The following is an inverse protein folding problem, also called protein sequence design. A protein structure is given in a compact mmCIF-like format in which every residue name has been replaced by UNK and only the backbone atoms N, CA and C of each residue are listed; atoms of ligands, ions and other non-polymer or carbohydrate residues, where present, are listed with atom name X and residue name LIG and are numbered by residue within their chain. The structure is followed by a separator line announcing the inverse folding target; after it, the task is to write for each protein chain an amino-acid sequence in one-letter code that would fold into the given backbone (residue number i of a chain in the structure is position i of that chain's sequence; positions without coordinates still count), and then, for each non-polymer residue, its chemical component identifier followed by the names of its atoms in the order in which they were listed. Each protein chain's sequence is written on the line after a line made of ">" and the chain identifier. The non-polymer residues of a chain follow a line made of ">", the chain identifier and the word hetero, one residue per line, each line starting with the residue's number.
data_IF_948042205167
#
_entry.id   IF_948042205167
#
_cell.length_a   1.000
_cell.length_b   1.000
_cell.length_c   1.000
_cell.angle_alpha   90.00
_cell.angle_beta   90.00
_cell.angle_gamma   90.00
#
_symmetry.space_group_name_H-M   'P 1'
#
loop_
_entity.id
_entity.type
_entity.pdbx_description
1 polymer ?
#
# COMPACT_ATOMS: atom_id res chain seq x y z
N UNK A 1 7.57 -7.29 4.51
CA UNK A 1 8.18 -7.87 4.87
C UNK A 1 8.68 -7.72 6.57
N UNK A 2 7.51 -8.36 7.34
CA UNK A 2 8.19 -8.10 8.92
C UNK A 2 9.15 -9.23 8.96
N UNK A 3 10.41 -8.78 9.89
CA UNK A 3 11.68 -9.19 9.56
C UNK A 3 11.20 -10.78 10.78
N UNK A 4 10.62 -11.82 10.39
CA UNK A 4 10.86 -12.85 11.44
C UNK A 4 11.62 -13.26 11.85
N UNK A 5 12.33 -13.19 13.26
CA UNK A 5 13.96 -13.59 13.61
C UNK A 5 14.11 -15.00 13.82
N UNK A 6 13.12 -15.32 13.67
CA UNK A 6 12.98 -17.17 13.95
C UNK A 6 12.00 -17.93 13.00
N UNK A 7 12.17 -19.07 12.94
CA UNK A 7 12.34 -19.65 11.79
C UNK A 7 10.29 -19.80 11.62
N UNK A 8 9.30 -19.91 11.13
CA UNK A 8 7.87 -19.82 11.26
C UNK A 8 8.09 -21.20 10.95
N UNK A 9 7.39 -22.27 12.24
CA UNK A 9 6.76 -23.34 12.44
C UNK A 9 6.36 -24.23 11.66
N UNK A 10 6.87 -25.16 10.95
CA UNK A 10 5.96 -26.28 10.19
C UNK A 10 4.09 -26.15 10.18
N UNK A 11 3.53 -25.91 8.87
CA UNK A 11 2.08 -25.81 9.22
C UNK A 11 1.37 -24.25 9.83
N UNK A 12 2.33 -23.64 10.15
CA UNK A 12 2.34 -22.02 10.44
C UNK A 12 0.92 -21.55 9.25
N UNK A 13 0.09 -21.22 9.16
CA UNK A 13 -0.67 -20.09 8.66
C UNK A 13 0.41 -19.07 8.00
N UNK A 14 0.42 -18.82 7.12
CA UNK A 14 1.49 -17.42 6.26
C UNK A 14 0.31 -17.05 4.96
N UNK A 15 -0.04 -15.72 5.11
CA UNK A 15 -0.31 -14.97 4.05
C UNK A 15 0.50 -14.21 2.98
N UNK A 16 0.46 -14.43 1.90
CA UNK A 16 0.96 -13.89 0.92
C UNK A 16 0.43 -12.41 -0.34
N UNK A 17 0.68 -11.22 -0.32
CA UNK A 17 -0.56 -10.37 -0.80
C UNK A 17 0.64 -10.19 -2.42
N UNK A 18 -0.25 -10.23 -2.95
CA UNK A 18 -0.49 -9.35 -4.80
C UNK A 18 -0.96 -8.25 -5.01
N UNK A 19 -0.35 -7.35 -5.21
CA UNK A 19 -1.39 -5.72 -5.96
C UNK A 19 -1.12 -5.42 -7.29
N UNK A 20 -2.40 -5.57 -8.54
CA UNK A 20 -1.82 -5.45 -9.32
C UNK A 20 -2.85 -4.22 -9.47
N UNK A 21 -2.15 -3.21 -10.54
CA UNK A 21 -2.32 -1.88 -10.45
C UNK A 21 -2.72 -1.43 -11.80
N UNK A 22 -2.68 -2.36 -12.99
CA UNK A 22 -2.98 -2.70 -14.31
C UNK A 22 -3.86 -3.75 -14.71
N UNK A 23 -4.76 -3.32 -15.26
CA UNK A 23 -5.99 -4.57 -15.55
C UNK A 23 -5.53 -5.83 -16.70
N UNK A 24 -4.55 -5.22 -17.46
CA UNK A 24 -3.90 -6.09 -18.71
C UNK A 24 -2.92 -7.32 -17.97
N UNK A 25 -2.70 -6.98 -16.81
CA UNK A 25 -2.17 -7.58 -15.82
C UNK A 25 -3.09 -9.32 -15.07
N UNK A 26 -4.05 -8.61 -14.71
CA UNK A 26 -5.24 -9.40 -14.12
C UNK A 26 -5.73 -10.35 -15.15
N UNK A 27 -5.68 -10.27 -15.90
CA UNK A 27 -6.22 -10.87 -16.85
C UNK A 27 -5.07 -12.74 -17.36
N UNK A 28 -3.73 -11.90 -17.56
CA UNK A 28 -2.82 -12.59 -17.23
C UNK A 28 -2.38 -13.95 -16.26
N UNK A 29 -2.77 -12.88 -15.15
CA UNK A 29 -2.29 -14.31 -13.71
C UNK A 29 -3.38 -14.95 -13.62
N UNK A 30 -5.00 -14.66 -13.83
CA UNK A 30 -6.05 -15.43 -13.68
C UNK A 30 -5.68 -16.78 -14.36
N UNK A 31 -5.33 -17.02 -15.04
CA UNK A 31 -4.73 -18.60 -16.05
C UNK A 31 -3.91 -19.06 -14.96
N UNK A 32 -3.14 -18.40 -14.55
CA UNK A 32 -1.70 -18.99 -13.63
C UNK A 32 -3.17 -19.64 -12.28
N UNK A 33 -3.92 -18.71 -11.34
CA UNK A 33 -4.30 -19.20 -10.65
C UNK A 33 -5.72 -20.12 -10.33
N UNK A 34 -6.43 -20.14 -11.94
CA UNK A 34 -7.08 -21.18 -12.31
C UNK A 34 -6.10 -22.76 -12.55
N UNK A 35 -5.09 -22.71 -12.56
CA UNK A 35 -4.26 -23.83 -12.72
C UNK A 35 -3.29 -23.74 -11.46
N UNK A 36 -3.90 -23.17 -10.36
CA UNK A 36 -3.52 -23.56 -8.76
C UNK A 36 -3.63 -25.03 -8.41
N UNK A 37 -2.74 -25.83 -8.43
CA UNK A 37 -2.60 -27.29 -7.73
C UNK A 37 -2.26 -27.34 -6.04
N UNK A 38 -3.38 -27.41 -5.57
CA UNK A 38 -3.23 -27.24 -4.25
C UNK A 38 -2.44 -28.50 -3.41
N UNK A 39 -2.35 -29.52 -3.92
CA UNK A 39 -1.28 -31.03 -3.56
C UNK A 39 0.25 -30.47 -4.22
N UNK A 40 0.15 -29.54 -4.69
CA UNK A 40 1.81 -28.82 -5.19
C UNK A 40 2.39 -27.82 -4.71
N UNK A 41 3.58 -28.35 -3.63
CA UNK A 41 4.14 -27.60 -3.04
C UNK A 41 5.31 -26.04 -4.02
N UNK A 42 4.74 -25.32 -3.16
CA UNK A 42 5.23 -24.10 -3.74
C UNK A 42 6.51 -23.62 -3.05
N UNK A 43 7.96 -23.83 -3.78
CA UNK A 43 9.39 -23.36 -3.43
C UNK A 43 9.09 -21.88 -2.79
N UNK A 44 9.35 -21.40 -2.19
CA UNK A 44 9.73 -20.13 -1.91
C UNK A 44 10.82 -19.55 -0.94
N UNK A 45 12.39 -19.81 -1.66
CA UNK A 45 13.42 -19.67 -0.82
C UNK A 45 13.26 -21.34 -0.39
N UNK A 46 13.79 -21.53 0.95
CA UNK A 46 13.99 -22.77 1.36
C UNK A 46 12.76 -23.82 1.98
N UNK A 47 11.51 -22.56 1.78
CA UNK A 47 10.67 -23.35 2.17
C UNK A 47 9.46 -23.65 1.31
N UNK A 48 8.96 -24.96 1.95
CA UNK A 48 7.49 -25.56 0.75
C UNK A 48 6.41 -25.35 1.39
N UNK A 49 5.39 -23.94 0.19
CA UNK A 49 4.32 -23.72 0.71
C UNK A 49 3.03 -23.99 -0.03
N UNK A 50 2.33 -24.39 1.04
CA UNK A 50 0.66 -25.17 -0.15
C UNK A 50 -0.46 -23.66 -0.13
N UNK A 51 -0.87 -23.60 -1.16
CA UNK A 51 -1.50 -22.71 -1.36
C UNK A 51 -3.34 -23.08 -0.59
N UNK A 52 -3.70 -22.61 0.38
CA UNK A 52 -4.84 -23.38 1.02
C UNK A 52 -5.63 -22.35 0.56
N UNK A 53 -5.93 -21.00 0.10
CA UNK A 53 -7.30 -20.02 -0.34
C UNK A 53 -6.41 -18.90 -1.21
N UNK A 54 -7.53 -18.06 -1.57
CA UNK A 54 -7.07 -17.06 -2.68
C UNK A 54 -8.35 -16.11 -2.33
N UNK A 55 -7.62 -15.23 -1.99
CA UNK A 55 -8.96 -14.04 -1.34
C UNK A 55 -8.54 -12.58 -2.13
N UNK A 56 -9.44 -12.05 -2.53
CA UNK A 56 -9.94 -11.16 -4.22
C UNK A 56 -10.63 -9.79 -3.16
N UNK A 57 -11.94 -10.11 -2.34
CA UNK A 57 -13.05 -9.46 -1.66
C UNK A 57 -12.38 -9.18 -0.45
N UNK A 58 -12.78 -7.46 0.17
CA UNK A 58 -12.95 -7.51 1.53
C UNK A 58 -13.39 -8.32 2.62
N UNK A 59 -12.57 -9.05 3.38
CA UNK A 59 -13.04 -9.73 4.38
C UNK A 59 -12.78 -9.30 5.43
N UNK A 60 -13.03 -8.85 7.15
CA UNK A 60 -13.00 -8.73 8.43
C UNK A 60 -11.59 -9.21 8.97
N UNK A 61 -11.63 -10.85 8.72
CA UNK A 61 -10.31 -11.09 8.80
C UNK A 61 -8.75 -11.19 8.02
N UNK A 62 -9.03 -10.56 6.60
CA UNK A 62 -8.17 -10.18 5.58
C UNK A 62 -8.20 -8.82 5.53
N UNK A 63 -8.21 -7.55 5.75
CA UNK A 63 -7.76 -6.26 5.80
C UNK A 63 -7.59 -5.51 4.46
N UNK A 64 -6.24 -6.31 3.62
CA UNK A 64 -5.29 -6.27 2.38
C UNK A 64 -5.76 -6.97 1.40
N UNK A 65 -6.87 -7.52 1.72
CA UNK A 65 -7.15 -7.82 -0.11
C UNK A 65 -8.72 -7.00 -0.41
N UNK A 66 -8.51 -6.47 -1.43
CA UNK A 66 -9.79 -6.12 -2.10
C UNK A 66 -9.49 -6.07 -3.51
N UNK A 67 -10.67 -5.71 -4.08
CA UNK A 67 -10.63 -5.46 -5.75
C UNK A 67 -11.29 -3.96 -5.81
N UNK A 68 -10.68 -3.28 -6.70
CA UNK A 68 -12.07 -1.72 -7.00
C UNK A 68 -11.59 -1.26 -8.68
N UNK A 69 -12.14 -1.43 -9.29
CA UNK A 69 -12.19 -0.02 -10.23
C UNK A 69 -11.23 1.29 -9.79
N UNK A 70 -10.51 2.01 -10.48
CA UNK A 70 -9.73 3.70 -10.68
C UNK A 70 -11.40 4.41 -10.39
N UNK A 71 -12.13 4.35 -11.41
CA UNK A 71 -13.28 5.05 -11.41
C UNK A 71 -13.97 4.80 -9.93
N UNK A 72 -14.23 3.86 -9.51
CA UNK A 72 -15.30 3.00 -8.72
C UNK A 72 -14.72 3.74 -7.34
N UNK A 73 -13.18 3.77 -7.43
CA UNK A 73 -12.59 4.26 -5.99
C UNK A 73 -12.50 5.95 -6.26
N UNK A 74 -12.55 6.51 -7.16
CA UNK A 74 -12.98 8.32 -7.60
C UNK A 74 -14.09 8.85 -7.11
N UNK A 75 -15.10 7.49 -7.45
CA UNK A 75 -16.56 7.89 -7.37
C UNK A 75 -17.20 7.76 -6.14
N UNK A 76 -16.61 6.96 -5.17
CA UNK A 76 -16.74 6.60 -3.85
C UNK A 76 -16.00 7.45 -2.66
N UNK A 77 -15.08 8.19 -3.28
CA UNK A 77 -14.21 8.98 -2.46
C UNK A 77 -15.13 10.48 -1.83
N UNK A 78 -14.79 10.23 -0.89
CA UNK A 78 -15.40 11.88 0.21
C UNK A 78 -15.24 12.66 -0.64
N UNK A 79 -15.98 13.78 -0.91
CA UNK A 79 -15.53 15.42 -1.03
C UNK A 79 -15.88 15.97 0.08
N UNK A 80 -16.33 15.94 1.20
CA UNK A 80 -15.91 16.50 2.69
C UNK A 80 -14.99 15.99 3.98
N UNK A 81 -14.77 14.42 3.27
CA UNK A 81 -13.52 14.44 4.84
C UNK A 81 -12.59 14.74 4.50
N UNK A 82 -11.97 15.43 5.72
CA UNK A 82 -10.42 15.88 5.89
C UNK A 82 -9.62 15.42 6.67
N UNK A 83 -9.79 14.20 7.48
CA UNK A 83 -8.91 13.74 8.25
C UNK A 83 -8.59 11.86 7.53
N UNK A 84 -7.29 12.15 6.93
CA UNK A 84 -6.62 11.27 6.48
C UNK A 84 -5.60 10.24 7.14
N UNK A 85 -5.63 9.00 7.47
CA UNK A 85 -5.30 8.01 9.02
C UNK A 85 -4.64 7.08 8.51
N UNK A 86 -3.17 6.88 7.47
CA UNK A 86 -2.75 5.89 7.56
C UNK A 86 -2.18 5.17 8.58
N UNK A 87 -1.93 3.50 8.27
CA UNK A 87 -1.17 3.06 8.80
C UNK A 87 -0.20 2.05 8.09
N UNK A 88 1.24 1.87 8.53
CA UNK A 88 2.08 1.71 7.27
C UNK A 88 2.51 0.18 8.21
N UNK A 89 1.98 -0.96 7.68
CA UNK A 89 2.38 -2.23 7.59
C UNK A 89 3.63 -2.66 7.61
N UNK A 90 4.71 -2.36 6.69
CA UNK A 90 6.04 -2.70 6.97
C UNK A 90 6.77 -1.75 6.37
N UNK A 91 8.11 -1.63 6.36
CA UNK A 91 9.35 -0.34 6.79
C UNK A 91 9.08 -0.18 5.22
N UNK A 92 8.50 1.42 5.84
CA UNK A 92 8.58 2.66 4.69
C UNK A 92 9.55 3.22 4.08
N UNK A 93 10.05 3.70 3.20
CA UNK A 93 11.02 4.51 2.84
C UNK A 93 11.02 5.55 1.37
N UNK A 94 11.61 6.65 1.64
CA UNK A 94 11.20 7.55 0.46
C UNK A 94 12.61 7.98 0.19
N UNK A 95 12.62 8.79 -1.38
CA UNK A 95 13.66 9.39 -1.40
C UNK A 95 14.14 10.77 -1.04
N UNK A 96 14.73 11.20 -0.79
CA UNK A 96 14.88 12.77 -0.25
C UNK A 96 16.33 13.04 -0.61
N UNK A 97 16.34 13.83 -1.73
CA UNK A 97 17.42 13.98 -2.87
C UNK A 97 18.10 12.92 -2.85
N UNK A 98 19.67 13.13 -2.44
CA UNK A 98 20.58 11.81 -2.72
C UNK A 98 20.74 10.36 -1.81
N UNK A 99 19.44 11.01 -0.93
CA UNK A 99 19.12 9.72 0.50
C UNK A 99 18.16 9.13 0.77
N UNK A 100 17.55 7.96 1.25
CA UNK A 100 16.82 7.27 1.46
C UNK A 100 16.42 7.79 3.09
N UNK A 101 14.96 8.44 3.63
CA UNK A 101 14.33 8.76 5.04
C UNK A 101 13.66 8.23 5.13
N UNK A 102 13.18 7.47 6.37
CA UNK A 102 12.37 6.92 6.46
C UNK A 102 10.90 7.95 7.52
N UNK A 103 11.16 9.38 7.27
CA UNK A 103 10.09 10.11 7.11
C UNK A 103 8.74 10.08 6.63
N UNK A 104 7.62 9.93 6.46
CA UNK A 104 6.78 10.16 5.78
C UNK A 104 6.04 11.74 5.73
N UNK A 105 6.23 12.20 5.54
CA UNK A 105 5.96 13.76 5.06
C UNK A 105 4.73 13.40 3.74
N UNK A 106 3.99 14.83 4.07
CA UNK A 106 3.23 14.80 2.88
C UNK A 106 3.67 14.96 1.56
N UNK A 107 4.27 15.41 1.11
CA UNK A 107 5.17 15.40 -0.09
C UNK A 107 5.91 14.00 -0.31
N UNK A 108 6.22 13.39 0.64
CA UNK A 108 6.68 11.59 0.27
C UNK A 108 6.00 10.72 0.35
N UNK A 109 4.50 11.28 0.90
CA UNK A 109 3.29 10.45 0.87
C UNK A 109 2.71 10.26 -0.41
N UNK A 110 1.99 11.75 -0.50
CA UNK A 110 1.38 11.95 -1.36
C UNK A 110 1.15 12.16 -2.83
N UNK A 111 2.92 12.60 -3.31
CA UNK A 111 3.61 12.55 -4.84
C UNK A 111 3.59 10.87 -4.84
N UNK A 112 4.12 10.04 -4.26
CA UNK A 112 4.45 8.81 -4.28
C UNK A 112 2.98 8.19 -4.48
N UNK A 113 2.15 8.48 -4.03
CA UNK A 113 0.77 7.60 -4.07
C UNK A 113 0.32 8.62 -6.20
N UNK A 114 0.49 9.87 -6.02
CA UNK A 114 -0.28 11.05 -7.15
C UNK A 114 0.41 9.97 -8.13
N UNK A 115 1.99 9.63 -8.28
CA UNK A 115 2.60 9.30 -9.78
C UNK A 115 2.16 8.09 -9.93
N UNK A 116 1.59 7.11 -9.03
CA UNK A 116 1.17 5.64 -9.10
C UNK A 116 -0.07 5.94 -9.63
N UNK A 117 -1.15 6.75 -9.68
CA UNK A 117 -2.32 6.99 -9.73
C UNK A 117 -2.56 8.10 -11.14
N UNK A 118 -1.85 8.95 -11.25
CA UNK A 118 -1.82 9.51 -13.19
C UNK A 118 -0.95 8.46 -13.96
N UNK A 119 -0.37 7.22 -13.66
CA UNK A 119 0.22 6.54 -14.37
C UNK A 119 -0.67 5.32 -15.19
N UNK A 120 -0.97 4.97 -13.41
CA UNK A 120 -2.15 3.56 -14.17
C UNK A 120 -3.88 3.65 -14.46
N UNK A 121 -4.21 5.07 -13.39
CA UNK A 121 -5.87 4.94 -13.48
C UNK A 121 -6.14 5.87 -14.73
N UNK A 122 -5.95 6.18 -15.81
CA UNK A 122 -6.55 7.03 -16.64
C UNK A 122 -6.79 8.00 -16.32
N UNK A 123 -7.32 8.62 -15.03
CA UNK A 123 -7.77 10.07 -14.18
C UNK A 123 -6.89 10.87 -13.75
N UNK A 124 -6.60 12.24 -14.74
CA UNK A 124 -5.31 12.83 -13.97
C UNK A 124 -5.66 13.70 -13.20
N UNK A 125 -4.70 13.71 -11.55
CA UNK A 125 -5.13 14.52 -10.50
C UNK A 125 -3.56 15.86 -10.80
N UNK A 126 -4.26 16.73 -10.20
CA UNK A 126 -2.89 17.89 -10.25
C UNK A 126 -2.09 17.46 -9.19
N UNK A 127 -0.88 18.12 -9.04
CA UNK A 127 0.10 17.66 -7.90
C UNK A 127 -0.19 18.82 -6.85
N UNK A 128 -0.84 19.98 -7.26
CA UNK A 128 -1.36 20.82 -6.65
C UNK A 128 -2.35 20.95 -4.98
N UNK A 129 -2.82 19.42 -5.05
CA UNK A 129 -3.98 19.03 -4.09
C UNK A 129 -2.91 18.98 -3.08
N UNK A 130 -2.04 18.53 -3.05
CA UNK A 130 -0.85 17.80 -1.93
C UNK A 130 -0.73 19.57 -0.86
N UNK A 131 -0.54 20.96 -1.32
CA UNK A 131 -0.60 21.79 -0.68
C UNK A 131 -1.00 22.16 0.74
N UNK A 132 -2.69 21.83 0.55
CA UNK A 132 -3.52 22.06 1.70
C UNK A 132 -3.38 20.99 2.56
N UNK A 133 -2.23 19.68 2.04
CA UNK A 133 -2.54 18.70 3.19
C UNK A 133 -1.41 19.04 4.55
N UNK A 134 -1.76 18.28 5.57
CA UNK A 134 -1.05 18.63 6.90
C UNK A 134 -0.49 17.90 8.11
N UNK A 135 0.63 17.34 7.98
CA UNK A 135 0.52 16.43 9.20
C UNK A 135 0.06 16.64 10.38
N UNK A 136 -0.17 16.13 11.08
CA UNK A 136 -1.72 16.30 12.57
C UNK A 136 -1.45 15.29 13.32
N UNK A 137 -0.64 14.27 13.19
CA UNK A 137 -0.51 13.24 14.44
C UNK A 137 0.76 12.17 13.40
N UNK A 138 1.44 11.60 14.52
CA UNK A 138 2.74 10.30 14.19
C UNK A 138 2.94 9.65 15.28
N UNK A 139 2.73 8.55 15.04
CA UNK A 139 3.18 7.43 16.23
C UNK A 139 3.95 6.39 15.33
N UNK A 140 5.50 6.60 15.11
CA UNK A 140 6.00 5.76 14.07
C UNK A 140 7.32 5.14 14.65
N UNK A 141 7.96 4.30 14.32
CA UNK A 141 9.17 3.50 14.71
C UNK A 141 9.61 3.53 13.90
N UNK A 142 11.45 3.34 13.72
CA UNK A 142 11.70 2.55 12.31
C UNK A 142 11.69 1.04 12.52
N UNK A 143 12.19 0.56 11.69
CA UNK A 143 11.95 -0.80 11.04
C UNK A 143 13.20 -0.83 10.19
N UNK A 144 14.06 -2.31 10.48
CA UNK A 144 15.01 -2.66 9.49
C UNK A 144 14.12 -3.76 8.71
N UNK A 145 13.99 -3.75 7.32
CA UNK A 145 13.73 -4.47 6.53
C UNK A 145 15.03 -5.31 5.63
N UNK A 146 15.48 -5.97 5.95
CA UNK A 146 16.54 -6.80 5.42
C UNK A 146 16.53 -7.97 4.36
N UNK A 147 16.88 -8.09 3.26
CA UNK A 147 17.29 -9.04 2.30
C UNK A 147 18.76 -9.69 2.53
N UNK A 148 18.92 -10.49 2.00
CA UNK A 148 20.49 -11.37 1.72
C UNK A 148 21.41 -10.30 1.04
N UNK A 149 21.26 -9.35 0.51
CA UNK A 149 21.99 -8.34 -0.25
C UNK A 149 22.57 -7.08 0.71
N UNK A 150 21.25 -6.72 1.75
CA UNK A 150 21.14 -4.97 1.41
C UNK A 150 20.52 -4.98 2.67
N UNK A 151 20.13 -4.24 3.76
CA UNK A 151 19.36 -3.65 5.16
C UNK A 151 18.63 -2.38 4.52
N UNK A 152 17.35 -2.01 4.20
CA UNK A 152 16.89 -0.93 4.59
C UNK A 152 16.14 -0.67 5.86
N UNK A 153 16.06 0.96 5.85
CA UNK A 153 15.66 1.48 6.65
C UNK A 153 14.38 2.09 6.58
N UNK A 154 12.67 1.90 7.39
CA UNK A 154 11.75 2.32 6.64
C UNK A 154 10.57 3.03 7.85
N UNK A 155 9.83 3.01 7.94
CA UNK A 155 8.91 3.23 9.36
C UNK A 155 7.62 2.63 8.96
N UNK A 156 7.52 2.05 10.07
CA UNK A 156 6.48 1.46 10.41
C UNK A 156 5.11 2.28 11.96
N UNK A 157 3.87 2.16 11.67
CA UNK A 157 3.13 2.88 12.41
C UNK A 157 1.81 3.06 11.86
N UNK A 158 1.59 4.55 12.18
CA UNK A 158 1.10 5.12 12.34
C UNK A 158 0.91 6.80 12.43
N UNK A 159 0.32 7.26 10.75
CA UNK A 159 0.03 8.75 11.02
C UNK A 159 -0.59 9.47 10.48
N UNK A 160 -1.09 10.64 10.68
CA UNK A 160 -2.15 11.39 10.29
C UNK A 160 -2.09 12.68 9.15
N UNK A 161 -2.75 12.58 8.67
CA UNK A 161 -2.82 14.27 8.01
C UNK A 161 -4.17 14.66 7.81
N UNK A 162 -4.34 16.30 7.67
CA UNK A 162 -5.81 16.81 7.37
C UNK A 162 -5.53 18.07 6.61
N UNK A 163 -6.64 18.25 5.86
CA UNK A 163 -6.60 19.13 4.66
C UNK A 163 -7.50 20.19 5.33
N UNK A 164 -6.41 20.81 5.10
CA UNK A 164 -6.26 22.48 6.02
C UNK A 164 -6.89 23.60 4.95
N UNK A 165 -7.79 24.45 5.20
CA UNK A 165 -7.88 25.67 4.69
C UNK A 165 -9.52 25.85 4.22
N UNK A 166 -9.70 26.34 3.17
CA UNK A 166 -10.81 26.54 2.11
C UNK A 166 -10.49 25.96 1.09
N UNK A 167 -10.78 24.64 0.91
CA UNK A 167 -10.36 23.40 -0.36
C UNK A 167 -12.02 23.41 -0.54
N UNK A 168 -11.65 23.52 -2.07
CA UNK A 168 -12.81 22.35 -3.08
C UNK A 168 -13.36 21.27 -2.38
N UNK A 169 -14.93 20.83 -2.83
CA UNK A 169 -15.17 19.30 -2.20
C UNK A 169 -14.48 18.20 -3.19
N UNK A 170 -14.33 18.90 -4.66
CA UNK A 170 -13.47 17.83 -5.77
C UNK A 170 -12.31 17.73 -5.35
N UNK A 171 -11.37 18.85 -4.96
CA UNK A 171 -10.42 18.73 -4.31
C UNK A 171 -9.67 17.82 -2.81
N UNK A 172 -10.65 17.94 -2.48
CA UNK A 172 -10.92 16.92 -0.86
C UNK A 172 -11.07 15.50 -1.41
N UNK A 173 -12.16 15.45 -2.74
CA UNK A 173 -12.36 14.22 -3.14
C UNK A 173 -11.27 13.58 -4.06
N UNK A 174 -10.75 14.11 -4.68
CA UNK A 174 -9.20 13.63 -5.20
C UNK A 174 -8.20 13.17 -4.59
N UNK A 175 -7.96 13.98 -2.79
CA UNK A 175 -7.06 13.52 -1.91
C UNK A 175 -7.39 12.26 -1.18
N UNK A 176 -9.23 12.26 -1.19
CA UNK A 176 -9.56 10.92 -0.50
C UNK A 176 -9.29 9.72 -1.21
N UNK A 177 -9.42 10.42 -2.89
CA UNK A 177 -9.25 8.84 -4.19
C UNK A 177 -7.94 8.51 -4.06
N UNK A 178 -7.23 9.19 -4.06
CA UNK A 178 -5.60 8.85 -3.90
C UNK A 178 -4.90 8.07 -2.52
N UNK A 179 -5.88 8.60 -1.14
CA UNK A 179 -5.79 8.29 -0.04
C UNK A 179 -6.49 6.64 0.35
N UNK A 180 -7.10 6.18 0.01
CA UNK A 180 -7.97 4.79 -0.54
C UNK A 180 -7.08 4.13 -1.80
N UNK A 181 -6.40 4.78 -2.70
CA UNK A 181 -5.68 3.87 -3.52
C UNK A 181 -4.43 3.32 -2.71
N UNK A 182 -4.24 3.80 -1.39
CA UNK A 182 -2.77 3.74 -1.14
C UNK A 182 -2.80 2.10 -0.57
N UNK A 183 -4.26 1.46 -0.66
CA UNK A 183 -4.23 0.27 0.03
C UNK A 183 -3.24 -0.56 -1.20
N UNK A 184 -3.65 -0.05 -2.46
CA UNK A 184 -3.44 -0.94 -3.66
C UNK A 184 -1.89 -0.83 -4.18
N UNK A 185 -1.37 0.64 -4.26
CA UNK A 185 -0.30 1.02 -4.54
C UNK A 185 0.80 1.13 -3.84
N UNK A 186 0.67 0.57 -2.46
CA UNK A 186 1.52 1.01 -1.48
C UNK A 186 2.55 2.68 -1.11
N UNK A 187 3.19 2.48 -1.15
CA UNK A 187 3.89 3.81 -0.90
C UNK A 187 5.45 3.87 -0.58
N UNK A 188 6.13 4.88 -1.09
CA UNK A 188 7.84 5.44 -1.00
C UNK A 188 8.28 3.93 -1.96
N UNK A 189 9.38 3.68 -1.47
CA UNK A 189 10.35 2.71 -2.37
C UNK A 189 10.48 1.54 -2.30
N UNK A 190 10.62 0.47 -3.08
CA UNK A 190 10.68 -0.90 -2.79
C UNK A 190 9.21 -1.80 -2.89
N UNK A 191 8.24 -1.04 -3.14
CA UNK A 191 7.20 -1.39 -2.98
C UNK A 191 6.83 -3.42 -3.61
N UNK A 192 7.36 -3.61 -4.48
CA UNK A 192 7.78 -5.16 -5.41
C UNK A 192 8.32 -5.90 -4.56
N UNK A 193 9.08 -5.27 -3.21
CA UNK A 193 10.09 -6.42 -2.55
C UNK A 193 9.37 -6.33 -0.92
N UNK A 194 7.92 -5.81 -1.30
CA UNK A 194 7.20 -5.85 0.11
C UNK A 194 7.08 -4.97 1.40
N UNK A 195 7.94 -3.72 0.79
CA UNK A 195 8.63 -2.19 1.45
C UNK A 195 7.00 -1.58 1.28
N UNK A 196 6.85 -0.88 2.15
CA UNK A 196 5.37 0.59 1.65
C UNK A 196 3.77 0.10 1.52
N UNK A 197 3.62 -1.52 1.88
CA UNK A 197 2.43 -1.85 2.45
C UNK A 197 1.36 -0.36 3.59
N UNK A 198 1.23 0.51 2.73
CA UNK A 198 0.02 0.96 3.88
C UNK A 198 -1.06 1.46 3.47
N UNK A 199 -2.41 1.48 4.34
CA UNK A 199 -3.81 1.50 4.38
C UNK A 199 -4.59 2.80 4.85
N UNK A 200 -5.40 3.19 4.63
CA UNK A 200 -5.94 3.84 4.77
C UNK A 200 -7.01 3.61 6.14
N UNK A 201 -7.17 4.16 7.32
CA UNK A 201 -8.22 3.49 8.01
C UNK A 201 -9.83 4.32 8.33
N UNK A 202 -10.32 3.69 7.84
CA UNK A 202 -12.07 4.35 7.53
C UNK A 202 -12.51 4.45 9.12
N UNK A 203 -12.71 5.38 10.11
CA UNK A 203 -13.44 5.42 11.05
C UNK A 203 -14.61 4.82 11.09
#
# INVERSE_FOLDING_TARGET
>A
MAAHQEPILPETPCWWRLSLLDDTLFGKLTQLWLNINPEKAWHLGSADLFITSIQVTPQSNQPWANACTYAQLYEQASGAERSINFTFATPTAFRQGNFDTALPSKESVFKSLLQRWNKYSGIEISPEIIDCIFPSFFNIRTEIASDSRSKFIGCVGQVSYKIMGEVEPEVIKQINAIADFALYAGVGRKTPMGMGMVRRQTN
#
